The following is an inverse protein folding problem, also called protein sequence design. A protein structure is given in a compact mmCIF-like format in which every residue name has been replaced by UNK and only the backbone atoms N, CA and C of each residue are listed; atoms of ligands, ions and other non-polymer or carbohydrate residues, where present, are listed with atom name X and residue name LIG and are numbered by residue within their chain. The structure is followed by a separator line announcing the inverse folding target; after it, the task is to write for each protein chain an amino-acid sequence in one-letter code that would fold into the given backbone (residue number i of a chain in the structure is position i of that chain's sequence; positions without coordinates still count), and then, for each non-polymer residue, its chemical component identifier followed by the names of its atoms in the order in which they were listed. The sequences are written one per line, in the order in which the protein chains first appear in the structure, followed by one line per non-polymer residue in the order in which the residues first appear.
data_IF_934285616819
#
_entry.id   IF_934285616819
#
_cell.length_a   1.000
_cell.length_b   1.000
_cell.length_c   1.000
_cell.angle_alpha   90.00
_cell.angle_beta   90.00
_cell.angle_gamma   90.00
#
_symmetry.space_group_name_H-M   'P 1'
#
loop_
_entity.id
_entity.type
_entity.pdbx_description
1 polymer ?
#
# COMPACT_ATOMS: atom_id res chain seq x y z
N UNK A 1 19.85 -10.70 0.46
CA UNK A 1 18.78 -11.16 -0.75
C UNK A 1 18.06 -13.04 0.37
N UNK A 2 17.24 -13.06 1.12
CA UNK A 2 16.71 -14.28 1.42
C UNK A 2 14.96 -14.19 0.77
N UNK A 3 14.79 -14.67 -0.55
CA UNK A 3 13.83 -13.93 -0.87
C UNK A 3 12.39 -15.54 -0.23
N UNK A 4 11.13 -15.30 -0.06
CA UNK A 4 10.08 -16.03 -0.23
C UNK A 4 10.19 -17.85 -0.74
N UNK A 5 10.58 -18.66 -0.09
CA UNK A 5 10.63 -19.98 -0.50
C UNK A 5 9.72 -20.46 -1.31
N UNK A 6 8.70 -20.35 -1.59
CA UNK A 6 7.54 -21.20 -2.49
C UNK A 6 8.40 -22.62 -2.40
N UNK A 7 8.03 -23.52 -1.62
CA UNK A 7 7.84 -25.14 -1.88
C UNK A 7 6.65 -25.45 -2.06
N UNK A 8 6.61 -25.54 -3.23
CA UNK A 8 5.15 -26.06 -3.86
C UNK A 8 5.18 -27.51 -3.35
N UNK A 9 4.79 -28.06 -2.64
CA UNK A 9 4.62 -29.56 -2.57
C UNK A 9 3.06 -30.01 -2.89
N UNK A 10 2.94 -29.89 -3.83
CA UNK A 10 1.54 -30.63 -4.25
C UNK A 10 0.76 -31.70 -3.50
N UNK A 11 -0.17 -31.74 -2.46
CA UNK A 11 -0.68 -32.59 -1.71
C UNK A 11 -1.61 -33.20 -2.70
N UNK A 12 -1.88 -33.43 -3.26
CA UNK A 12 -3.05 -34.39 -4.38
C UNK A 12 -3.87 -35.26 -3.41
N UNK A 13 -3.60 -35.74 -2.27
CA UNK A 13 -4.10 -36.63 -2.04
C UNK A 13 -4.75 -36.83 -0.08
N UNK A 14 -5.04 -35.94 0.64
CA UNK A 14 -5.35 -36.16 1.68
C UNK A 14 -6.45 -35.02 1.97
N UNK A 15 -6.93 -34.46 1.28
CA UNK A 15 -8.21 -33.36 1.50
C UNK A 15 -9.75 -33.53 0.45
N UNK A 16 -10.54 -33.47 1.04
CA UNK A 16 -12.00 -33.36 1.04
C UNK A 16 -12.43 -32.30 -0.70
N UNK A 17 -11.99 -32.75 -1.87
CA UNK A 17 -11.75 -32.65 -2.83
C UNK A 17 -12.44 -31.04 -3.36
N UNK A 18 -11.49 -30.07 -3.07
CA UNK A 18 -12.10 -28.55 -3.33
C UNK A 18 -11.69 -27.90 -4.53
N UNK A 19 -12.70 -26.78 -4.84
CA UNK A 19 -12.62 -26.54 -6.44
C UNK A 19 -11.53 -25.12 -6.32
N UNK A 20 -10.57 -25.08 -5.23
CA UNK A 20 -9.12 -24.52 -5.21
C UNK A 20 -8.39 -25.28 -4.71
N UNK A 21 -6.96 -25.12 -5.78
CA UNK A 21 -5.42 -25.47 -5.44
C UNK A 21 -5.17 -24.90 -4.03
N UNK A 22 -4.97 -25.95 -3.24
CA UNK A 22 -3.75 -25.37 -2.09
C UNK A 22 -2.20 -25.05 -2.37
N UNK A 23 -1.87 -24.40 -2.13
CA UNK A 23 -0.02 -24.00 -1.86
C UNK A 23 0.19 -23.70 -0.16
N UNK A 24 1.65 -24.67 -0.29
CA UNK A 24 1.82 -24.60 1.33
C UNK A 24 3.05 -23.81 0.88
N UNK A 25 3.15 -22.55 1.61
CA UNK A 25 4.31 -21.82 2.13
C UNK A 25 5.14 -20.97 3.32
N UNK A 26 6.16 -21.51 2.98
CA UNK A 26 6.80 -21.55 4.40
C UNK A 26 7.77 -19.92 4.47
N UNK A 27 6.92 -18.76 5.53
CA UNK A 27 8.21 -17.74 5.77
C UNK A 27 9.09 -18.08 6.78
N UNK A 28 10.34 -17.53 6.32
CA UNK A 28 11.31 -17.08 7.31
C UNK A 28 11.40 -15.82 7.61
N UNK A 29 11.30 -15.20 8.83
CA UNK A 29 11.49 -13.84 9.19
C UNK A 29 13.33 -13.50 8.54
N UNK A 30 13.24 -12.09 8.18
CA UNK A 30 14.39 -11.55 8.22
C UNK A 30 14.86 -11.24 9.14
N UNK A 31 16.70 -11.05 9.36
CA UNK A 31 17.40 -10.88 9.97
C UNK A 31 16.97 -9.13 10.05
N UNK A 32 16.87 -8.40 9.16
CA UNK A 32 16.80 -7.04 8.81
C UNK A 32 15.92 -6.62 8.20
N UNK A 33 14.76 -5.84 8.52
CA UNK A 33 13.24 -5.57 8.00
C UNK A 33 14.28 -4.84 6.21
N UNK A 34 12.79 -4.92 5.68
CA UNK A 34 13.50 -4.26 4.58
C UNK A 34 13.07 -3.15 4.49
N UNK A 35 12.12 -2.58 5.27
CA UNK A 35 11.56 -1.25 5.29
C UNK A 35 11.31 -1.22 6.97
N UNK A 36 12.16 -0.09 7.18
CA UNK A 36 12.19 0.54 8.57
C UNK A 36 10.86 1.61 9.29
N UNK A 37 10.13 0.79 8.97
CA UNK A 37 9.07 2.54 8.90
C UNK A 37 7.73 1.29 10.02
N UNK A 38 6.89 1.78 11.16
CA UNK A 38 5.73 1.35 11.62
C UNK A 38 4.81 0.51 11.07
N UNK A 39 4.34 -1.04 11.09
CA UNK A 39 3.58 -1.20 10.24
C UNK A 39 2.31 -1.01 9.86
N UNK A 40 1.83 -0.48 10.79
CA UNK A 40 0.60 0.57 10.29
C UNK A 40 0.47 1.56 9.43
N UNK A 41 1.89 2.49 9.68
CA UNK A 41 2.47 3.36 8.09
C UNK A 41 2.05 2.59 6.73
N UNK A 42 3.05 1.34 6.96
CA UNK A 42 3.52 0.94 5.30
C UNK A 42 2.01 -0.02 5.12
N UNK A 43 1.41 -0.55 5.77
CA UNK A 43 0.09 -0.84 5.68
C UNK A 43 -0.86 -0.16 4.75
N UNK A 44 -0.84 1.07 5.69
CA UNK A 44 -1.92 1.84 5.33
C UNK A 44 -1.49 2.49 4.23
N UNK A 45 -0.26 2.58 3.46
CA UNK A 45 0.63 2.50 2.12
C UNK A 45 0.12 2.05 1.29
N UNK A 46 0.63 0.94 1.18
CA UNK A 46 0.40 -0.57 0.53
C UNK A 46 -0.94 -0.59 0.35
N UNK A 47 -2.18 -0.76 1.07
CA UNK A 47 -3.70 -0.73 1.43
C UNK A 47 -4.46 0.36 -0.04
N UNK A 48 -3.54 1.41 0.28
CA UNK A 48 -4.31 2.73 -0.76
C UNK A 48 -3.70 2.37 -2.01
N UNK A 49 -2.05 2.25 -2.52
CA UNK A 49 -1.93 2.10 -3.62
C UNK A 49 -2.49 0.71 -4.65
N UNK A 50 -2.57 -0.23 -3.26
CA UNK A 50 -3.21 -1.34 -4.57
C UNK A 50 -4.68 -1.38 -4.18
N UNK A 51 -5.34 -0.49 -3.93
CA UNK A 51 -6.93 -0.41 -3.83
C UNK A 51 -7.19 -0.24 -5.57
N UNK A 52 -6.79 0.09 -6.35
CA UNK A 52 -6.74 0.65 -7.60
C UNK A 52 -6.01 -0.23 -8.34
N UNK A 53 -5.91 -1.63 -9.14
CA UNK A 53 -5.01 -2.54 -9.67
C UNK A 53 -4.76 -2.20 -11.02
N UNK A 54 -5.87 -1.89 -11.27
CA UNK A 54 -6.02 -1.21 -13.13
C UNK A 54 -5.27 0.21 -13.52
N UNK A 55 -5.52 1.22 -12.22
CA UNK A 55 -5.17 2.78 -12.42
C UNK A 55 -3.31 2.83 -12.19
N UNK A 56 -2.98 3.79 -12.21
CA UNK A 56 -2.09 4.45 -11.84
C UNK A 56 -1.76 4.29 -10.94
N UNK A 57 -0.22 4.35 -9.89
CA UNK A 57 0.26 4.23 -8.68
C UNK A 57 -0.37 5.53 -8.01
N UNK A 58 -0.27 6.86 -8.48
CA UNK A 58 -0.05 8.15 -8.01
C UNK A 58 -2.29 8.01 -7.63
N UNK A 59 -2.94 7.53 -8.19
CA UNK A 59 -4.49 7.64 -7.84
C UNK A 59 -5.02 6.78 -6.54
N UNK A 60 -3.65 5.41 -6.22
CA UNK A 60 -3.85 5.21 -5.06
C UNK A 60 -3.02 6.26 -4.00
N UNK A 61 -2.17 6.53 -4.18
CA UNK A 61 -1.65 8.07 -3.44
C UNK A 61 -2.19 8.63 -2.94
N UNK A 62 -3.14 9.25 -3.95
CA UNK A 62 -4.20 10.42 -4.10
C UNK A 62 -4.77 10.54 -2.58
N UNK A 63 -5.46 8.91 -2.26
CA UNK A 63 -6.85 8.62 -1.36
C UNK A 63 -5.51 8.53 0.06
N UNK A 64 -4.06 9.07 0.40
CA UNK A 64 -3.62 9.11 1.37
C UNK A 64 -3.70 10.61 2.06
N UNK A 65 -4.26 11.50 0.99
CA UNK A 65 -4.30 13.22 1.03
C UNK A 65 -5.40 13.32 0.93
N UNK A 66 -5.82 14.68 2.19
CA UNK A 66 -7.18 15.11 1.94
C UNK A 66 -7.25 16.05 1.07
N UNK A 67 -8.08 16.26 0.12
CA UNK A 67 -8.58 17.17 -1.25
C UNK A 67 -7.80 18.07 -1.19
N UNK A 68 -8.30 19.14 -0.56
CA UNK A 68 -7.42 20.71 -0.23
C UNK A 68 -5.44 20.37 -0.51
N UNK A 69 -5.00 18.94 -0.22
CA UNK A 69 -3.73 19.48 -0.84
C UNK A 69 -2.98 18.25 -1.74
N UNK A 70 -4.53 17.40 -2.30
CA UNK A 70 -4.06 15.75 -2.72
C UNK A 70 -3.47 16.03 -3.63
N UNK A 71 -3.49 16.79 -4.25
CA UNK A 71 -2.28 16.65 -5.90
C UNK A 71 -0.77 17.14 -5.62
N UNK A 72 -1.04 18.15 -4.62
CA UNK A 72 0.21 18.81 -4.05
C UNK A 72 1.49 17.41 -3.23
N UNK A 73 0.52 17.29 -2.31
CA UNK A 73 1.40 16.26 -1.59
C UNK A 73 1.32 14.57 -1.76
N UNK A 74 0.80 14.46 -3.28
CA UNK A 74 0.54 13.36 -3.71
C UNK A 74 1.96 13.46 -4.82
N UNK A 75 2.31 14.62 -5.42
CA UNK A 75 3.30 14.90 -6.32
C UNK A 75 4.73 15.30 -5.67
N UNK A 76 4.38 15.42 -4.22
CA UNK A 76 5.84 15.52 -3.24
C UNK A 76 6.28 14.17 -2.86
N UNK A 77 5.52 13.15 -2.71
CA UNK A 77 5.00 12.25 -2.17
C UNK A 77 6.02 11.23 -3.26
N UNK A 78 5.50 11.32 -4.41
CA UNK A 78 5.64 10.79 -5.62
C UNK A 78 7.38 10.91 -6.16
N UNK A 79 7.85 12.29 -5.85
CA UNK A 79 8.85 13.15 -6.30
C UNK A 79 10.15 12.76 -5.77
N UNK A 80 9.98 12.79 -4.32
CA UNK A 80 10.52 11.97 -3.04
C UNK A 80 10.60 10.57 -3.15
N UNK A 81 9.62 9.76 -3.48
CA UNK A 81 10.39 8.45 -3.28
C UNK A 81 10.81 8.13 -4.49
N UNK A 82 10.79 8.72 -5.83
CA UNK A 82 11.88 8.58 -7.25
C UNK A 82 11.24 7.61 -7.52
N UNK A 83 9.65 7.62 -7.63
CA UNK A 83 8.80 6.84 -8.18
C UNK A 83 8.04 7.19 -9.56
N UNK A 84 8.13 6.43 -10.32
CA UNK A 84 7.02 6.79 -12.08
C UNK A 84 5.77 6.76 -11.79
N UNK A 85 5.58 7.79 -11.84
CA UNK A 85 3.82 8.32 -10.78
C UNK A 85 2.51 7.54 -12.37
N UNK A 86 3.18 6.92 -13.27
CA UNK A 86 2.06 6.03 -14.40
C UNK A 86 2.41 4.98 -14.27
N UNK A 87 3.33 4.53 -13.36
CA UNK A 87 3.49 2.52 -12.77
C UNK A 87 1.90 2.47 -12.16
N UNK A 88 2.06 0.71 -12.77
CA UNK A 88 0.99 0.21 -12.20
C UNK A 88 1.00 -0.27 -10.67
N UNK A 89 0.47 -0.07 -9.86
CA UNK A 89 0.44 -0.90 -8.64
C UNK A 89 1.54 -2.30 -8.69
N UNK A 90 0.83 -3.36 -9.90
CA UNK A 90 1.49 -4.40 -10.07
C UNK A 90 3.03 -4.66 -10.65
N UNK A 91 3.52 -3.26 -11.09
CA UNK A 91 4.64 -3.16 -10.96
C UNK A 91 5.88 -2.75 -10.59
N UNK A 92 5.25 -2.22 -9.11
CA UNK A 92 6.46 -1.84 -8.02
C UNK A 92 6.52 -3.09 -6.93
N UNK A 93 7.71 -2.74 -7.19
CA UNK A 93 9.05 -3.32 -6.01
C UNK A 93 9.08 -3.07 -4.61
N UNK A 94 9.39 -4.25 -3.32
CA UNK A 94 9.61 -3.61 -2.63
C UNK A 94 10.39 -2.75 -2.20
N UNK A 95 11.64 -2.06 -3.02
CA UNK A 95 12.17 -0.73 -2.63
C UNK A 95 11.07 0.31 -3.18
N UNK A 96 10.53 0.11 -4.16
CA UNK A 96 9.10 1.41 -4.54
C UNK A 96 8.67 1.28 -2.98
N UNK A 97 7.89 0.71 -2.66
CA UNK A 97 6.68 0.94 -1.38
C UNK A 97 7.98 1.23 -0.07
N UNK A 98 9.29 0.94 0.17
CA UNK A 98 9.94 1.56 1.13
C UNK A 98 10.30 2.95 0.73
N UNK A 99 10.80 3.43 -0.36
CA UNK A 99 10.79 5.15 -0.97
C UNK A 99 9.42 5.39 -0.46
N UNK A 100 8.15 5.34 -0.89
CA UNK A 100 7.03 5.50 -0.83
C UNK A 100 6.53 5.38 1.13
N UNK A 101 6.74 4.57 1.75
CA UNK A 101 6.74 4.53 2.90
C UNK A 101 7.61 5.54 3.84
N UNK A 102 8.77 5.67 3.58
CA UNK A 102 9.56 6.94 3.96
C UNK A 102 9.46 8.13 3.80
N UNK A 103 8.77 8.48 2.24
CA UNK A 103 8.34 9.81 1.85
C UNK A 103 7.14 10.08 2.65
N UNK A 104 6.57 9.28 2.93
CA UNK A 104 4.89 9.23 3.97
C UNK A 104 5.70 9.95 5.22
N UNK A 105 6.09 8.88 5.71
CA UNK A 105 6.36 9.40 7.51
C UNK A 105 7.03 10.69 7.35
N UNK A 106 8.13 10.81 6.47
CA UNK A 106 8.41 12.43 6.31
C UNK A 106 7.02 13.36 6.08
N UNK A 107 6.25 13.28 5.83
CA UNK A 107 5.26 13.80 5.43
C UNK A 107 4.24 14.28 6.61
N UNK A 108 3.95 12.98 7.28
CA UNK A 108 3.42 12.66 8.70
C UNK A 108 4.49 13.29 9.77
N UNK A 109 5.22 13.37 9.60
CA UNK A 109 6.31 14.36 10.77
C UNK A 109 5.53 15.87 10.64
N UNK A 110 5.79 16.39 9.38
CA UNK A 110 5.60 17.33 9.00
C UNK A 110 3.56 18.04 9.77
N UNK A 111 2.78 17.06 9.13
CA UNK A 111 1.63 17.28 9.30
C UNK A 111 1.18 15.75 9.85
N UNK A 112 1.35 15.86 11.33
CA UNK A 112 0.56 14.71 12.13
C UNK A 112 -0.88 14.14 11.72
N UNK A 113 -1.72 15.56 11.48
CA UNK A 113 -3.39 14.82 11.20
C UNK A 113 -3.23 14.19 9.87
N UNK A 114 -2.25 14.10 9.15
CA UNK A 114 -2.50 13.08 7.59
C UNK A 114 -2.66 11.92 8.42
N UNK A 115 -1.81 11.49 9.89
CA UNK A 115 -2.10 9.91 10.06
C UNK A 115 -3.56 9.52 10.78
N UNK A 116 -3.76 10.47 10.82
CA UNK A 116 -5.63 10.08 11.50
C UNK A 116 -6.51 10.31 10.34
N UNK A 117 -6.31 10.79 9.07
CA UNK A 117 -6.82 10.95 7.91
C UNK A 117 -7.27 9.45 7.40
N UNK A 118 -9.06 9.30 7.68
CA UNK A 118 -9.44 8.65 6.54
C UNK A 118 -10.60 9.19 5.41
N UNK A 119 -9.91 9.11 4.10
CA UNK A 119 -10.72 9.02 3.04
C UNK A 119 -12.04 8.50 3.12
N UNK A 120 -12.37 7.48 3.67
CA UNK A 120 -13.66 7.41 4.04
C UNK A 120 -14.76 8.02 4.60
N UNK A 121 -14.49 8.44 5.81
CA UNK A 121 -15.00 9.68 6.30
C UNK A 121 -15.36 11.10 5.76
N UNK A 122 -14.29 11.63 4.53
CA UNK A 122 -14.70 12.63 4.26
C UNK A 122 -15.71 12.31 3.07
N UNK A 123 -15.63 10.97 2.32
CA UNK A 123 -16.61 10.28 1.50
C UNK A 123 -18.16 10.46 1.72
N UNK A 124 -18.39 9.71 3.45
CA UNK A 124 -19.51 10.22 4.02
C UNK A 124 -20.36 11.39 4.36
N UNK A 125 -18.90 12.47 4.93
CA UNK A 125 -19.69 13.63 4.81
C UNK A 125 -20.14 14.54 4.08
N UNK A 126 -19.58 14.45 2.49
CA UNK A 126 -19.78 14.66 1.47
C UNK A 126 -21.35 14.02 1.04
N UNK A 127 -21.81 12.71 0.96
CA UNK A 127 -23.25 12.33 0.86
C UNK A 127 -24.10 13.24 2.00
N UNK A 128 -23.50 13.27 2.81
CA UNK A 128 -24.76 13.55 4.03
C UNK A 128 -25.08 15.24 3.77
N UNK A 129 -23.72 15.85 3.44
CA UNK A 129 -23.97 17.89 3.18
C UNK A 129 -24.88 17.65 1.33
N UNK A 130 -24.80 16.52 0.61
CA UNK A 130 -25.53 16.80 -0.77
C UNK A 130 -26.74 16.33 -0.59
N UNK A 131 -27.15 15.87 0.61
CA UNK A 131 -28.67 15.31 0.88
C UNK A 131 -29.58 16.09 1.42
N UNK A 132 -28.72 17.44 1.79
CA UNK A 132 -29.43 18.53 2.20
C UNK A 132 -29.47 19.89 1.38
#
# INVERSE_FOLDING_TARGET
MRSVKRNVSNCQNTLIRNPIDVGVVHFTPLVQPKIEQPFKLVERVVRNIFQFRRKHCHKGVEKLFPEACRIELTQEMMQKADVDPILRPTELTIPHIKALADAYAHLCSREPSLNTYEYREELGLKHLTRER
#
